data_IF_304856345629
#
_entry.id   IF_304856345629
#
_cell.length_a   1.000
_cell.length_b   1.000
_cell.length_c   1.000
_cell.angle_alpha   90.00
_cell.angle_beta   90.00
_cell.angle_gamma   90.00
#
_symmetry.space_group_name_H-M   'P 1'
#
loop_
_entity.id
_entity.type
_entity.pdbx_description
1 polymer ?
#
# COMPACT_ATOMS: atom_id res chain seq x y z
N UNK A 1 -2.27 -18.60 -27.21
CA UNK A 1 -2.05 -16.89 -27.89
C UNK A 1 -3.69 -16.23 -27.11
N UNK A 2 -4.75 -17.33 -27.28
CA UNK A 2 -5.84 -16.63 -26.82
C UNK A 2 -5.97 -16.47 -25.60
N UNK A 3 -5.89 -17.58 -24.46
CA UNK A 3 -5.65 -16.90 -23.22
C UNK A 3 -4.73 -16.51 -22.60
N UNK A 4 -3.92 -15.94 -23.33
CA UNK A 4 -2.48 -15.10 -22.72
C UNK A 4 -3.13 -13.99 -23.20
N UNK A 5 -3.77 -13.51 -24.51
CA UNK A 5 -4.35 -12.02 -24.78
C UNK A 5 -5.75 -11.66 -23.64
N UNK A 6 -6.36 -12.72 -23.62
CA UNK A 6 -7.78 -12.52 -23.30
C UNK A 6 -7.23 -12.16 -21.38
N UNK A 7 -6.20 -12.90 -21.03
CA UNK A 7 -5.51 -12.19 -19.86
C UNK A 7 -5.24 -10.47 -19.50
N UNK A 8 -4.53 -10.70 -20.67
CA UNK A 8 -3.42 -9.54 -21.07
C UNK A 8 -4.78 -8.39 -21.19
N UNK A 9 -5.64 -8.77 -21.46
CA UNK A 9 -6.68 -7.76 -21.61
C UNK A 9 -7.94 -7.71 -20.77
N UNK A 10 -8.69 -8.32 -20.14
CA UNK A 10 -9.59 -8.78 -19.32
C UNK A 10 -8.59 -9.00 -17.59
N UNK A 11 -8.14 -9.33 -17.90
CA UNK A 11 -7.34 -10.21 -16.41
C UNK A 11 -7.12 -8.67 -15.43
N UNK A 12 -6.93 -7.36 -16.48
CA UNK A 12 -6.72 -5.85 -15.51
C UNK A 12 -8.13 -5.39 -15.34
N UNK A 13 -9.48 -6.09 -15.77
CA UNK A 13 -10.48 -5.51 -15.88
C UNK A 13 -10.94 -5.77 -14.12
N UNK A 14 -10.69 -6.73 -13.53
CA UNK A 14 -11.32 -7.63 -12.45
C UNK A 14 -10.63 -7.58 -11.63
N UNK A 15 -10.59 -6.96 -10.33
CA UNK A 15 -9.70 -7.39 -9.08
C UNK A 15 -9.57 -9.08 -9.14
N UNK A 16 -8.77 -9.18 -8.48
CA UNK A 16 -7.89 -10.86 -8.98
C UNK A 16 -8.47 -11.37 -7.13
N UNK A 17 -8.24 -10.51 -6.20
CA UNK A 17 -7.67 -10.69 -4.87
C UNK A 17 -8.59 -9.74 -4.11
N UNK A 18 -9.10 -9.45 -2.65
CA UNK A 18 -9.26 -8.31 -2.29
C UNK A 18 -8.27 -8.32 -1.26
N UNK A 19 -7.97 -7.58 -0.32
CA UNK A 19 -7.00 -7.60 0.34
C UNK A 19 -7.44 -6.76 1.79
N UNK A 20 -7.80 -5.82 1.76
CA UNK A 20 -8.12 -4.63 2.87
C UNK A 20 -9.46 -4.03 3.05
N UNK A 21 -10.27 -3.65 4.12
CA UNK A 21 -11.22 -2.24 4.14
C UNK A 21 -10.95 -1.47 5.11
N UNK A 22 -10.85 0.11 5.21
CA UNK A 22 -10.59 0.38 6.25
C UNK A 22 -11.62 1.68 5.77
N UNK A 23 -12.53 2.35 7.07
CA UNK A 23 -12.63 3.98 7.27
C UNK A 23 -12.31 4.96 8.52
N UNK A 24 -11.76 5.81 8.25
CA UNK A 24 -11.21 6.78 8.56
C UNK A 24 -11.60 7.89 8.15
N UNK A 25 -11.60 9.12 8.96
CA UNK A 25 -11.90 10.47 9.22
C UNK A 25 -13.04 11.12 7.52
N UNK A 26 -14.19 9.67 7.42
CA UNK A 26 -14.75 9.94 6.65
C UNK A 26 -14.21 9.29 4.99
N UNK A 27 -12.94 8.84 5.11
CA UNK A 27 -13.07 8.02 4.31
C UNK A 27 -12.96 6.85 3.71
N UNK A 28 -13.46 6.08 3.62
CA UNK A 28 -13.36 4.46 2.94
C UNK A 28 -12.29 4.05 2.23
N UNK A 29 -10.99 3.51 2.19
CA UNK A 29 -10.24 3.00 2.03
C UNK A 29 -10.62 1.19 1.21
N UNK A 30 -10.49 0.77 0.06
CA UNK A 30 -10.48 -0.94 -0.14
C UNK A 30 -9.02 -1.38 -0.70
N UNK A 31 -8.26 -2.08 -1.04
CA UNK A 31 -7.70 -2.40 -1.13
C UNK A 31 -8.02 -4.11 -2.23
N UNK A 32 -7.08 -3.46 -3.14
CA UNK A 32 -7.29 -4.68 -4.25
C UNK A 32 -6.56 -5.12 -5.14
N UNK A 33 -5.69 -6.32 -5.63
CA UNK A 33 -5.00 -6.56 -6.61
C UNK A 33 -5.06 -7.02 -7.99
N UNK A 34 -4.97 -6.78 -8.94
CA UNK A 34 -5.59 -7.16 -10.06
C UNK A 34 -4.12 -7.85 -10.98
N UNK A 35 -4.68 -8.87 -11.07
CA UNK A 35 -3.31 -9.88 -10.92
C UNK A 35 -2.07 -9.77 -10.05
N UNK A 36 -0.58 -9.11 -10.61
CA UNK A 36 -0.01 -8.86 -9.29
C UNK A 36 0.11 -7.07 -9.19
N UNK A 37 -0.71 -6.51 -9.95
CA UNK A 37 -0.70 -5.05 -9.85
C UNK A 37 -1.62 -4.66 -8.39
N UNK A 38 -1.10 -3.63 -7.47
CA UNK A 38 -2.01 -3.29 -6.28
C UNK A 38 -2.76 -2.18 -7.04
N UNK A 39 -3.68 -1.92 -6.21
CA UNK A 39 -4.71 -1.05 -6.38
C UNK A 39 -5.24 -0.32 -4.98
N UNK A 40 -5.58 0.57 -4.76
CA UNK A 40 -6.12 1.21 -3.33
C UNK A 40 -7.14 2.33 -3.66
N UNK A 41 -8.71 1.55 -3.52
CA UNK A 41 -9.88 3.05 -3.96
C UNK A 41 -9.71 3.39 -2.43
N UNK A 42 -10.19 5.14 -2.58
CA UNK A 42 -10.21 5.74 -1.80
C UNK A 42 -11.33 6.29 -2.22
N UNK A 43 -12.48 6.63 -0.88
CA UNK A 43 -13.69 7.30 -1.55
C UNK A 43 -13.88 8.18 0.01
N UNK A 44 -14.26 9.29 -0.64
CA UNK A 44 -14.39 10.70 0.09
C UNK A 44 -15.84 10.84 0.78
N UNK A 45 -16.69 10.10 1.42
CA UNK A 45 -17.63 9.94 2.35
C UNK A 45 -18.59 11.87 2.54
N UNK A 46 -17.54 12.73 2.31
CA UNK A 46 -17.84 14.18 2.55
C UNK A 46 -17.98 15.08 1.30
N UNK A 47 -17.55 14.87 0.66
CA UNK A 47 -17.32 15.03 -1.24
C UNK A 47 -17.89 14.31 -2.00
N UNK A 48 -18.01 12.69 -1.61
CA UNK A 48 -18.55 11.61 -2.53
C UNK A 48 -17.93 11.42 -4.36
N UNK A 49 -16.44 11.88 -3.56
CA UNK A 49 -15.65 11.96 -4.38
C UNK A 49 -14.98 10.30 -4.60
N UNK A 50 -14.05 9.81 -5.54
CA UNK A 50 -12.98 8.61 -5.42
C UNK A 50 -12.22 8.90 -6.47
N UNK A 51 -10.78 8.50 -5.56
CA UNK A 51 -9.79 8.33 -6.45
C UNK A 51 -9.26 6.73 -6.38
N UNK A 52 -8.72 5.92 -7.71
CA UNK A 52 -8.12 5.01 -7.31
C UNK A 52 -6.89 5.18 -7.99
N UNK A 53 -6.02 4.62 -7.05
CA UNK A 53 -4.31 4.91 -6.98
C UNK A 53 -3.35 3.37 -6.86
N UNK A 54 -2.16 3.24 -7.70
CA UNK A 54 -2.11 1.70 -7.19
C UNK A 54 -0.50 2.39 -6.49
N UNK A 55 0.80 1.56 -6.58
CA UNK A 55 1.89 2.23 -6.57
C UNK A 55 2.06 3.49 -6.12
N UNK A 56 2.92 4.04 -5.01
CA UNK A 56 3.31 4.97 -5.07
C UNK A 56 4.35 6.02 -6.17
N UNK A 57 4.45 6.99 -6.10
CA UNK A 57 5.57 7.77 -6.64
C UNK A 57 6.70 6.98 -6.44
N UNK A 58 6.92 6.53 -5.12
CA UNK A 58 8.08 6.02 -4.51
C UNK A 58 8.22 3.96 -5.05
N UNK A 59 7.31 3.89 -5.52
CA UNK A 59 7.42 3.04 -6.36
C UNK A 59 6.76 1.44 -5.09
N UNK A 60 6.69 2.15 -3.64
CA UNK A 60 6.10 1.21 -2.80
C UNK A 60 4.56 0.57 -2.85
N UNK A 61 4.37 -0.79 -2.50
CA UNK A 61 2.66 -0.42 -1.93
C UNK A 61 2.51 -0.48 -0.84
N UNK A 62 1.82 0.37 -0.90
CA UNK A 62 1.06 0.89 0.77
C UNK A 62 0.29 0.12 1.10
N UNK A 63 0.58 -1.73 1.32
CA UNK A 63 -0.29 -2.06 1.73
C UNK A 63 -0.82 -2.19 3.40
N UNK A 64 -1.78 -2.61 3.47
CA UNK A 64 -2.06 -2.65 5.19
C UNK A 64 -2.31 -1.21 5.98
N UNK A 65 -3.14 -0.55 5.38
CA UNK A 65 -2.98 0.69 7.18
C UNK A 65 -3.35 -0.33 7.76
N UNK A 66 -3.23 -0.86 8.77
CA UNK A 66 -3.29 -0.99 10.22
C UNK A 66 -4.49 -0.12 11.10
N UNK A 67 -4.03 1.15 10.47
CA UNK A 67 -4.62 2.44 10.88
C UNK A 67 -4.06 3.51 9.80
N UNK A 68 -5.36 4.99 9.52
CA UNK A 68 -4.79 5.94 9.22
C UNK A 68 -5.09 6.98 11.01
N UNK A 69 -4.42 7.59 10.94
CA UNK A 69 -4.41 8.81 11.91
C UNK A 69 -3.79 9.81 11.76
N UNK A 70 -4.01 10.94 12.21
CA UNK A 70 -3.52 12.23 12.14
C UNK A 70 -3.01 12.69 10.80
N UNK A 71 -3.46 12.37 9.88
CA UNK A 71 -3.59 12.80 8.61
C UNK A 71 -1.96 11.38 7.99
N UNK A 72 -1.77 10.76 8.26
CA UNK A 72 -0.40 9.63 7.80
C UNK A 72 -1.17 8.20 8.32
N UNK A 73 -0.77 7.44 7.17
CA UNK A 73 -1.29 5.59 7.19
C UNK A 73 -0.26 4.99 8.42
N UNK A 74 -0.46 3.97 8.48
CA UNK A 74 0.31 3.41 9.42
C UNK A 74 -0.13 1.73 9.30
N UNK A 75 1.59 1.11 8.98
CA UNK A 75 1.29 -0.46 8.19
C UNK A 75 2.44 -1.09 9.47
N UNK A 76 2.17 -2.07 9.79
CA UNK A 76 2.59 -3.23 10.87
C UNK A 76 3.18 -4.12 9.40
N UNK A 77 4.79 -4.48 9.59
CA UNK A 77 5.43 -4.81 8.34
C UNK A 77 5.95 -5.90 8.92
N UNK A 78 6.40 -6.97 8.48
CA UNK A 78 7.34 -7.78 9.36
C UNK A 78 8.49 -7.27 8.37
N UNK A 79 9.84 -7.48 8.99
CA UNK A 79 11.15 -7.63 8.75
C UNK A 79 11.37 -7.86 7.72
N UNK A 80 10.89 -9.51 6.69
CA UNK A 80 11.35 -9.92 6.07
C UNK A 80 10.41 -9.12 4.85
N UNK A 81 9.51 -8.79 4.81
CA UNK A 81 8.71 -8.03 4.44
C UNK A 81 8.82 -6.66 3.50
N UNK A 82 9.83 -5.99 4.49
CA UNK A 82 10.20 -4.66 4.40
C UNK A 82 10.31 -3.83 2.88
N UNK A 83 11.10 -4.54 2.44
CA UNK A 83 11.84 -4.05 0.95
C UNK A 83 11.03 -3.83 -0.05
N UNK A 84 9.53 -4.61 0.09
CA UNK A 84 8.96 -3.89 -1.00
C UNK A 84 7.95 -2.90 -0.12
N UNK A 85 7.72 -2.41 0.81
CA UNK A 85 6.83 -1.17 1.24
C UNK A 85 7.87 -0.09 1.61
N UNK A 86 9.11 -0.20 1.57
CA UNK A 86 10.24 0.80 1.90
C UNK A 86 10.81 1.54 0.72
N UNK A 87 11.28 2.45 0.04
CA UNK A 87 12.21 2.51 -1.17
C UNK A 87 13.05 3.67 0.16
N UNK A 88 13.85 2.94 0.48
CA UNK A 88 15.55 3.80 0.99
C UNK A 88 15.86 4.92 0.41
N UNK A 89 15.76 5.14 -0.71
CA UNK A 89 16.38 6.45 -1.71
C UNK A 89 15.52 7.32 -0.99
N UNK A 90 13.83 7.35 -0.68
CA UNK A 90 13.27 8.49 -0.44
C UNK A 90 13.28 8.72 1.37
N UNK A 91 14.01 7.90 2.25
CA UNK A 91 14.11 8.14 3.46
C UNK A 91 15.20 8.97 4.43
N UNK A 92 15.20 9.63 4.96
CA UNK A 92 16.27 10.42 5.55
C UNK A 92 17.45 9.73 6.50
N UNK A 93 17.88 10.77 7.05
CA UNK A 93 18.93 9.88 7.68
C UNK A 93 18.96 9.04 9.08
N UNK A 94 17.91 9.33 9.51
CA UNK A 94 17.63 8.82 10.50
C UNK A 94 16.79 7.40 9.86
N UNK A 95 16.01 7.55 9.43
CA UNK A 95 15.00 6.36 8.31
C UNK A 95 16.20 5.46 8.34
N UNK A 96 17.48 6.15 7.26
CA UNK A 96 18.06 5.20 6.90
C UNK A 96 19.03 4.27 8.01
N UNK A 97 19.12 5.04 9.19
CA UNK A 97 20.18 4.60 10.11
C UNK A 97 19.07 3.37 10.93
N UNK A 98 17.51 3.70 11.09
CA UNK A 98 16.67 2.84 11.83
C UNK A 98 16.30 1.23 10.84
N UNK A 99 16.53 1.47 9.72
CA UNK A 99 15.85 0.35 8.85
C UNK A 99 17.75 -0.32 8.63
N UNK A 100 18.43 0.15 8.85
CA UNK A 100 19.87 -0.57 9.03
C UNK A 100 20.14 -1.36 10.07
N UNK A 101 19.45 -1.07 11.02
CA UNK A 101 19.07 -1.77 12.42
C UNK A 101 18.56 -2.73 12.75
N UNK A 102 17.19 -2.93 11.76
CA UNK A 102 16.40 -4.20 11.45
C UNK A 102 16.74 -5.22 10.97
N UNK A 103 17.06 -6.39 11.33
CA UNK A 103 17.20 -7.61 11.15
C UNK A 103 15.96 -8.68 11.11
N UNK A 104 16.06 -9.58 10.80
CA UNK A 104 14.85 -10.87 10.35
C UNK A 104 14.51 -11.02 11.51
N UNK A 105 14.76 -11.20 12.40
CA UNK A 105 14.72 -11.74 14.00
C UNK A 105 13.72 -11.05 14.67
N UNK A 106 14.18 -9.25 14.40
CA UNK A 106 13.44 -7.88 14.45
C UNK A 106 11.96 -8.19 14.98
N UNK A 107 11.09 -7.65 15.69
CA UNK A 107 9.69 -7.48 15.77
C UNK A 107 8.93 -6.83 14.74
N UNK A 108 7.87 -6.82 14.78
CA UNK A 108 6.88 -6.35 13.15
C UNK A 108 7.41 -4.64 13.47
N UNK A 109 7.49 -4.19 12.08
CA UNK A 109 7.86 -2.95 12.28
C UNK A 109 6.84 -1.59 11.96
N UNK A 110 6.53 -0.53 12.31
CA UNK A 110 5.88 0.12 12.29
C UNK A 110 6.09 1.51 10.99
N UNK A 111 5.66 0.99 9.70
CA UNK A 111 6.07 2.23 8.87
C UNK A 111 5.00 3.23 8.75
N UNK A 112 5.44 4.27 8.75
CA UNK A 112 4.11 5.68 9.00
C UNK A 112 4.70 6.27 7.43
N UNK A 113 3.57 6.38 6.99
CA UNK A 113 3.61 7.10 5.06
C UNK A 113 2.66 8.23 5.32
N UNK A 114 3.44 9.70 5.35
CA UNK A 114 2.89 10.72 5.02
C UNK A 114 2.35 11.05 4.25
N UNK A 115 1.27 11.11 3.58
CA UNK A 115 0.50 11.63 3.26
C UNK A 115 0.20 12.89 2.29
N UNK A 116 0.97 13.57 0.80
CA UNK A 116 0.81 14.84 0.65
C UNK A 116 -0.57 14.76 -0.50
#
# INVERSE_FOLDING_TARGET
EYYVRYALTKGRKIASRFVSSDETDGKIYLQFFFDLDPCTLIYDSRTKEYKATGRTSEGVFIGMPGHIRDGAMYAFISPQELKDYINESVLDEHGRKVLSSITEDSNWVIVKYKLK
#
